data_IF_266074982829
#
_entry.id   IF_266074982829
#
_cell.length_a   1.000
_cell.length_b   1.000
_cell.length_c   1.000
_cell.angle_alpha   90.00
_cell.angle_beta   90.00
_cell.angle_gamma   90.00
#
_symmetry.space_group_name_H-M   'P 1'
#
loop_
_entity.id
_entity.type
_entity.pdbx_description
1 polymer ?
#
# COMPACT_ATOMS: atom_id res chain seq x y z
N UNK A 1 -6.43 12.41 -39.76
CA UNK A 1 -7.98 11.80 -39.78
C UNK A 1 -8.10 11.71 -37.93
N UNK A 2 -8.80 12.87 -37.90
CA UNK A 2 -9.29 12.83 -36.36
C UNK A 2 -9.82 11.76 -35.54
N UNK A 3 -9.63 11.64 -34.79
CA UNK A 3 -10.28 10.53 -33.47
C UNK A 3 -9.95 11.66 -32.10
N UNK A 4 -11.19 12.54 -31.79
CA UNK A 4 -11.41 12.81 -30.56
C UNK A 4 -11.62 12.16 -29.50
N UNK A 5 -10.72 11.54 -28.67
CA UNK A 5 -10.75 11.47 -27.53
C UNK A 5 -10.68 12.40 -26.09
N UNK A 6 -12.19 12.14 -26.25
CA UNK A 6 -12.74 13.23 -24.93
C UNK A 6 -13.17 12.16 -24.01
N UNK A 7 -11.50 11.87 -23.71
CA UNK A 7 -11.72 11.61 -22.12
C UNK A 7 -12.83 12.17 -21.01
N UNK A 8 -13.36 11.72 -20.63
CA UNK A 8 -14.40 12.07 -19.48
C UNK A 8 -13.70 12.54 -18.56
N UNK A 9 -12.91 13.72 -18.77
CA UNK A 9 -12.45 14.54 -17.40
C UNK A 9 -14.20 14.51 -16.43
N UNK A 10 -13.65 13.58 -15.70
CA UNK A 10 -14.99 13.89 -14.49
C UNK A 10 -15.31 14.85 -13.90
N UNK A 11 -16.33 15.11 -14.06
CA UNK A 11 -16.14 17.06 -13.83
C UNK A 11 -16.45 17.30 -12.18
N UNK A 12 -15.31 17.71 -12.16
CA UNK A 12 -15.14 17.65 -9.93
C UNK A 12 -16.60 18.88 -9.49
N UNK A 13 -16.96 18.36 -8.74
CA UNK A 13 -18.08 19.62 -8.57
C UNK A 13 -18.12 19.51 -6.96
N UNK A 14 -18.78 20.93 -6.32
CA UNK A 14 -18.49 20.75 -5.06
C UNK A 14 -20.29 19.94 -4.67
N UNK A 15 -19.31 19.38 -3.17
CA UNK A 15 -20.10 18.16 -2.58
C UNK A 15 -21.57 18.73 -2.26
N UNK A 16 -21.70 20.21 -2.08
CA UNK A 16 -22.62 20.97 -1.34
C UNK A 16 -23.78 21.73 -2.54
N UNK A 17 -23.18 22.54 -3.33
CA UNK A 17 -24.47 23.12 -4.29
C UNK A 17 -24.35 22.76 -5.82
N UNK A 18 -23.32 21.71 -6.16
CA UNK A 18 -23.00 21.13 -7.19
C UNK A 18 -22.18 21.74 -8.30
N UNK A 19 -21.81 23.27 -7.76
CA UNK A 19 -21.23 23.85 -9.15
C UNK A 19 -19.45 23.14 -9.33
N UNK A 20 -19.78 23.07 -10.61
CA UNK A 20 -18.57 21.89 -11.38
C UNK A 20 -17.51 23.59 -11.28
N UNK A 21 -16.06 22.62 -11.04
CA UNK A 21 -14.54 23.31 -11.24
C UNK A 21 -14.25 23.42 -12.81
N UNK A 22 -14.71 25.14 -12.88
CA UNK A 22 -14.75 25.75 -14.35
C UNK A 22 -13.38 26.84 -14.19
N UNK A 23 -13.22 27.50 -14.93
CA UNK A 23 -12.19 28.10 -15.31
C UNK A 23 -11.97 29.15 -13.83
N UNK A 24 -12.64 29.97 -13.50
CA UNK A 24 -13.20 31.17 -12.71
C UNK A 24 -13.06 30.64 -11.53
N UNK A 25 -13.39 29.19 -11.36
CA UNK A 25 -14.02 28.47 -9.93
C UNK A 25 -12.57 27.38 -8.94
N UNK A 26 -12.43 27.86 -8.24
CA UNK A 26 -11.34 26.90 -7.94
C UNK A 26 -11.96 26.20 -6.95
N UNK A 27 -11.85 24.49 -6.81
CA UNK A 27 -12.63 23.97 -5.91
C UNK A 27 -11.74 23.24 -4.74
N UNK A 28 -12.23 23.52 -3.28
CA UNK A 28 -11.18 23.16 -2.16
C UNK A 28 -11.12 21.85 -1.46
N UNK A 29 -10.67 20.76 -1.47
CA UNK A 29 -10.51 19.65 -1.02
C UNK A 29 -10.77 19.71 0.54
N UNK A 30 -11.84 18.44 1.04
CA UNK A 30 -11.90 18.68 2.39
C UNK A 30 -10.54 18.04 2.66
N UNK A 31 -10.17 18.92 4.07
CA UNK A 31 -8.58 18.77 4.78
C UNK A 31 -8.86 17.72 5.18
N UNK A 32 -9.24 16.45 5.43
CA UNK A 32 -9.61 15.32 6.99
C UNK A 32 -9.57 14.27 5.61
N UNK A 33 -10.50 14.24 4.74
CA UNK A 33 -10.91 13.09 3.66
C UNK A 33 -10.16 13.02 2.26
N UNK A 34 -9.90 14.34 1.84
CA UNK A 34 -9.05 14.58 0.13
C UNK A 34 -10.77 14.09 -0.82
N UNK A 35 -11.49 13.50 -0.31
CA UNK A 35 -12.98 12.58 -1.44
C UNK A 35 -13.69 14.08 -1.78
N UNK A 36 -14.14 15.04 -1.15
CA UNK A 36 -14.93 15.97 -1.57
C UNK A 36 -14.45 17.09 -1.86
N UNK A 37 -14.87 17.55 -2.65
CA UNK A 37 -14.44 19.28 -2.69
C UNK A 37 -15.63 19.95 -2.68
N UNK A 38 -14.94 21.46 -2.38
CA UNK A 38 -16.34 22.28 -1.84
C UNK A 38 -15.60 24.04 -2.77
N UNK A 39 -16.72 24.77 -2.86
CA UNK A 39 -16.46 25.97 -3.70
C UNK A 39 -16.10 27.31 -2.80
N UNK A 40 -16.37 26.57 -1.60
CA UNK A 40 -16.40 27.53 -0.05
C UNK A 40 -16.11 26.96 0.67
N UNK A 41 -15.75 27.51 1.82
CA UNK A 41 -15.94 27.47 3.67
C UNK A 41 -17.58 26.96 3.91
N UNK A 42 -18.21 27.84 3.38
CA UNK A 42 -19.88 27.63 3.64
C UNK A 42 -20.31 26.50 2.88
N UNK A 43 -20.18 26.22 1.59
CA UNK A 43 -20.49 24.93 1.12
C UNK A 43 -20.18 23.31 2.61
N UNK A 44 -18.97 23.76 2.41
CA UNK A 44 -18.19 22.59 3.36
C UNK A 44 -18.83 22.71 4.74
N UNK A 45 -19.43 23.62 5.57
CA UNK A 45 -19.93 23.31 6.57
C UNK A 45 -21.34 22.74 6.76
N UNK A 46 -22.28 23.74 5.23
CA UNK A 46 -23.42 23.02 4.92
C UNK A 46 -23.60 21.65 5.28
N UNK A 47 -23.23 21.04 4.51
CA UNK A 47 -22.77 20.18 3.90
C UNK A 47 -21.84 19.05 4.71
N UNK A 48 -21.07 19.17 6.05
CA UNK A 48 -20.71 18.79 7.04
C UNK A 48 -21.86 17.98 7.54
N UNK A 49 -22.78 17.85 8.21
CA UNK A 49 -23.77 16.61 8.69
C UNK A 49 -24.11 15.75 8.03
N UNK A 50 -24.18 15.98 6.49
CA UNK A 50 -24.77 14.55 5.65
C UNK A 50 -22.99 13.65 5.18
N UNK A 51 -21.88 14.94 5.22
CA UNK A 51 -20.57 14.21 5.29
C UNK A 51 -19.47 13.36 6.19
N UNK A 52 -20.07 13.64 7.61
CA UNK A 52 -19.22 13.48 8.68
C UNK A 52 -18.68 12.30 8.81
N UNK A 53 -19.92 11.62 8.68
CA UNK A 53 -19.84 9.41 9.05
C UNK A 53 -18.34 9.01 7.74
N UNK A 54 -18.68 9.48 6.47
CA UNK A 54 -17.86 8.95 5.14
C UNK A 54 -16.60 9.66 5.45
N UNK A 55 -16.62 11.03 6.01
CA UNK A 55 -15.66 11.68 6.24
C UNK A 55 -14.50 11.10 7.53
N UNK A 56 -15.49 10.76 8.57
CA UNK A 56 -14.10 10.14 9.47
C UNK A 56 -13.82 8.17 8.76
N UNK A 57 -14.38 7.81 8.60
CA UNK A 57 -14.14 6.64 8.11
C UNK A 57 -13.06 6.99 6.55
N UNK A 58 -13.54 7.54 5.79
CA UNK A 58 -12.11 7.70 4.85
C UNK A 58 -10.81 8.13 5.74
N UNK A 59 -10.95 8.85 6.63
CA UNK A 59 -9.50 9.78 7.02
C UNK A 59 -8.91 8.60 7.99
N UNK A 60 -9.71 7.35 8.53
CA UNK A 60 -8.80 6.69 9.19
C UNK A 60 -8.40 5.52 7.91
N UNK A 61 -9.26 5.46 6.83
CA UNK A 61 -8.32 4.73 5.30
C UNK A 61 -7.42 5.34 5.60
N UNK A 62 -7.13 6.98 5.11
CA UNK A 62 -5.84 7.35 4.68
C UNK A 62 -4.69 7.18 5.80
N UNK A 63 -5.28 7.07 6.97
CA UNK A 63 -3.93 6.93 7.92
C UNK A 63 -3.99 5.13 8.20
N UNK A 64 -4.71 4.67 7.88
CA UNK A 64 -3.73 3.30 8.01
C UNK A 64 -2.90 2.86 6.24
N UNK A 65 -3.48 3.58 5.44
CA UNK A 65 -2.36 3.91 4.40
C UNK A 65 -0.99 4.00 4.85
N UNK A 66 -1.10 5.36 5.13
CA UNK A 66 0.03 5.97 5.63
C UNK A 66 0.89 5.22 6.49
N UNK A 67 0.39 4.26 7.37
CA UNK A 67 0.97 3.66 8.46
C UNK A 67 1.26 2.08 7.79
N UNK A 68 0.65 1.59 7.04
CA UNK A 68 0.92 0.57 6.96
C UNK A 68 1.15 -0.17 5.20
N UNK A 69 1.04 0.99 4.43
CA UNK A 69 1.66 1.05 2.72
C UNK A 69 2.90 0.62 2.93
N UNK A 70 3.27 -0.87 2.35
CA UNK A 70 4.35 -1.52 2.31
C UNK A 70 5.23 -1.09 1.10
N UNK A 71 6.28 -0.97 0.46
CA UNK A 71 7.21 0.08 -0.18
C UNK A 71 6.44 -0.74 -1.43
N UNK A 72 7.06 -0.23 -2.82
CA UNK A 72 6.52 -1.20 -3.92
C UNK A 72 8.01 -1.64 -4.03
N UNK A 73 7.80 -3.39 -4.91
CA UNK A 73 8.55 -4.25 -4.83
C UNK A 73 9.96 -3.88 -5.74
N UNK A 74 11.25 -4.92 -5.54
CA UNK A 74 12.76 -3.97 -5.63
C UNK A 74 12.79 -4.89 -7.16
N UNK A 75 13.61 -4.24 -8.26
CA UNK A 75 14.25 -5.68 -8.91
C UNK A 75 14.55 -7.11 -8.64
N UNK A 76 14.76 -7.10 -7.06
CA UNK A 76 15.39 -8.46 -6.38
C UNK A 76 13.86 -9.07 -6.06
N UNK A 77 12.50 -9.05 -6.53
CA UNK A 77 11.27 -9.46 -6.38
C UNK A 77 10.90 -9.04 -4.33
N UNK A 78 10.03 -9.70 -3.92
CA UNK A 78 9.77 -9.94 -2.66
C UNK A 78 9.77 -11.39 -1.84
N UNK A 79 9.74 -11.33 -0.60
CA UNK A 79 10.16 -12.61 -0.09
C UNK A 79 8.77 -13.55 -0.49
N UNK A 80 8.97 -14.74 -0.83
CA UNK A 80 8.31 -15.78 -1.36
C UNK A 80 7.24 -16.76 -0.02
N UNK A 81 7.95 -15.96 1.23
CA UNK A 81 7.22 -16.55 2.66
C UNK A 81 6.58 -15.69 3.19
N UNK A 82 6.76 -14.00 3.13
CA UNK A 82 6.13 -13.08 3.79
C UNK A 82 5.69 -12.00 3.37
N UNK A 83 6.31 -12.06 1.60
CA UNK A 83 5.13 -10.56 0.59
C UNK A 83 6.12 -9.53 0.80
N UNK A 84 6.91 -9.30 1.81
CA UNK A 84 7.73 -8.24 2.05
C UNK A 84 8.74 -8.33 1.14
N UNK A 85 8.91 -6.65 0.51
CA UNK A 85 9.83 -6.48 -0.74
C UNK A 85 11.50 -6.67 -0.38
N UNK A 86 12.26 -7.77 -1.22
CA UNK A 86 13.57 -7.96 -0.59
C UNK A 86 14.24 -6.77 -0.29
N UNK A 87 15.12 -6.33 0.44
CA UNK A 87 16.04 -5.43 0.83
C UNK A 87 17.19 -4.82 0.08
N UNK A 88 17.03 -3.73 -0.70
CA UNK A 88 18.36 -3.33 -1.69
C UNK A 88 19.94 -3.10 -0.95
N UNK A 89 20.30 -3.37 0.55
CA UNK A 89 21.38 -3.32 1.33
C UNK A 89 21.90 -4.15 1.33
N UNK A 90 23.10 -4.13 0.16
CA UNK A 90 24.04 -5.03 0.47
C UNK A 90 25.16 -5.13 1.39
N UNK A 91 25.12 -4.28 2.18
CA UNK A 91 26.24 -4.52 3.45
C UNK A 91 25.46 -4.83 4.99
N UNK A 92 24.19 -5.29 5.15
CA UNK A 92 23.63 -6.28 5.73
C UNK A 92 22.93 -7.36 4.87
N UNK A 93 23.63 -8.70 5.35
CA UNK A 93 23.10 -9.88 4.91
C UNK A 93 21.76 -10.56 4.99
N UNK A 94 20.83 -9.46 4.43
CA UNK A 94 19.26 -9.86 5.02
C UNK A 94 18.33 -10.92 3.72
N UNK A 95 19.71 -11.39 3.10
CA UNK A 95 19.34 -12.15 2.00
C UNK A 95 19.95 -12.96 1.94
N UNK A 96 19.51 -14.38 1.75
CA UNK A 96 20.15 -15.74 1.83
C UNK A 96 19.39 -16.60 0.79
N UNK A 97 20.93 -17.12 -0.65
CA UNK A 97 19.89 -17.69 -2.17
C UNK A 97 20.20 -19.29 -1.34
N UNK A 98 19.36 -19.94 -0.98
CA UNK A 98 19.53 -21.91 -0.77
C UNK A 98 19.52 -22.40 -2.00
N UNK A 99 20.17 -23.82 -1.61
CA UNK A 99 20.44 -24.17 -3.55
C UNK A 99 19.47 -25.07 -3.27
N UNK A 100 18.33 -25.59 -2.57
CA UNK A 100 17.11 -26.09 -3.19
C UNK A 100 16.12 -24.61 -3.14
N UNK A 101 15.14 -25.33 -4.42
CA UNK A 101 14.36 -24.07 -5.03
C UNK A 101 15.04 -23.13 -5.42
N UNK A 102 16.22 -22.57 -4.96
CA UNK A 102 16.67 -21.46 -5.80
C UNK A 102 15.90 -20.13 -5.49
N UNK A 103 15.34 -19.44 -4.43
CA UNK A 103 14.45 -18.86 -3.88
C UNK A 103 15.06 -18.04 -2.99
N UNK A 104 15.11 -16.55 -3.17
CA UNK A 104 15.64 -15.59 -2.97
C UNK A 104 15.05 -15.62 -1.50
N UNK A 105 15.04 -15.50 0.04
CA UNK A 105 13.96 -15.10 0.60
C UNK A 105 14.93 -14.08 1.99
N UNK A 106 13.89 -13.25 2.37
CA UNK A 106 14.46 -12.46 3.56
C UNK A 106 14.86 -13.34 4.71
N UNK A 107 16.22 -12.62 5.46
CA UNK A 107 16.72 -12.80 6.51
C UNK A 107 16.00 -13.69 7.89
N UNK A 108 14.80 -12.11 7.77
CA UNK A 108 13.78 -12.74 8.73
C UNK A 108 12.94 -13.66 8.96
N UNK A 109 12.54 -14.37 7.61
CA UNK A 109 12.04 -15.82 7.36
C UNK A 109 13.22 -16.99 7.55
N UNK A 110 14.39 -16.94 7.45
CA UNK A 110 15.40 -17.46 7.71
C UNK A 110 15.62 -17.79 9.34
N UNK A 111 15.49 -16.45 9.71
CA UNK A 111 15.82 -16.13 11.57
C UNK A 111 14.46 -17.18 12.15
N UNK A 112 13.69 -16.96 11.45
CA UNK A 112 12.38 -17.49 12.02
C UNK A 112 12.16 -18.77 11.76
N UNK A 113 12.54 -19.41 10.96
CA UNK A 113 12.76 -20.87 10.85
C UNK A 113 13.44 -21.47 11.59
N UNK A 114 14.47 -20.65 11.66
CA UNK A 114 15.71 -21.20 12.54
C UNK A 114 15.16 -21.72 14.09
N UNK A 115 14.15 -20.73 14.52
CA UNK A 115 13.86 -20.59 16.26
C UNK A 115 12.63 -21.59 16.04
N UNK A 116 11.74 -21.72 15.14
CA UNK A 116 11.03 -22.99 14.79
C UNK A 116 11.81 -24.24 14.84
N UNK A 117 12.62 -24.71 14.25
CA UNK A 117 13.48 -25.39 14.36
C UNK A 117 14.29 -26.03 15.94
N UNK A 118 14.40 -25.18 16.29
CA UNK A 118 15.40 -25.01 17.33
C UNK A 118 14.09 -25.20 18.56
N UNK A 119 13.13 -24.36 18.64
CA UNK A 119 12.04 -24.48 19.65
C UNK A 119 11.49 -25.81 19.49
N UNK A 120 11.52 -26.98 18.08
CA UNK A 120 10.56 -28.03 18.06
C UNK A 120 11.49 -29.07 17.94
N UNK A 121 12.88 -29.01 18.09
CA UNK A 121 13.85 -30.14 17.90
C UNK A 121 13.67 -30.70 16.55
N UNK A 122 13.57 -29.86 15.53
CA UNK A 122 13.52 -30.61 14.13
C UNK A 122 14.48 -30.01 13.68
N UNK A 123 15.31 -31.35 12.97
CA UNK A 123 15.96 -31.03 11.60
C UNK A 123 15.50 -29.67 10.82
N UNK A 124 17.27 -29.45 10.17
CA UNK A 124 17.59 -28.17 9.58
C UNK A 124 16.86 -28.35 7.93
N UNK A 125 16.17 -27.64 7.83
CA UNK A 125 15.38 -27.39 6.10
C UNK A 125 15.15 -26.27 5.81
N UNK A 126 14.82 -26.34 4.18
CA UNK A 126 14.79 -25.03 3.38
C UNK A 126 14.14 -23.98 4.05
N UNK A 127 14.08 -22.98 3.80
CA UNK A 127 12.69 -22.27 4.57
C UNK A 127 11.37 -21.75 3.86
N UNK A 128 11.48 -22.10 2.71
CA UNK A 128 10.83 -22.18 1.34
C UNK A 128 10.07 -23.55 1.45
N UNK A 129 10.28 -24.27 0.64
CA UNK A 129 10.18 -25.80 0.78
C UNK A 129 10.06 -26.89 1.46
N UNK A 130 10.29 -26.42 2.88
CA UNK A 130 11.07 -27.37 3.97
C UNK A 130 11.70 -28.85 4.05
N UNK A 131 12.11 -29.05 2.95
CA UNK A 131 13.03 -29.93 1.85
C UNK A 131 14.12 -30.28 3.58
N UNK A 132 15.08 -31.23 4.04
CA UNK A 132 15.90 -31.55 4.45
C UNK A 132 17.00 -30.83 3.63
N UNK A 133 18.07 -30.66 4.79
CA UNK A 133 18.92 -29.65 4.05
C UNK A 133 20.44 -30.56 4.19
N UNK A 134 21.02 -31.13 2.79
CA UNK A 134 22.40 -31.90 2.68
C UNK A 134 21.82 -33.43 2.72
N UNK A 135 20.40 -33.68 2.01
CA UNK A 135 19.78 -34.84 1.29
C UNK A 135 20.03 -34.83 -0.42
#
# INVERSE_FOLDING_TARGET
>A
MSADETEAVGMLCCGSCGITEIDDIKLMKCADCDLVRYCSDKCQQDHRPQHERACKERSAELRDEVLFRQPDSTHLGDCPICFLPLSLDMDRDERIMLGCCSKLICNGCLYANGIRELGENLKHTYPFCRHPLGE
#
